data_IF_355822801629
#
_entry.id   IF_355822801629
#
_cell.length_a   1.000
_cell.length_b   1.000
_cell.length_c   1.000
_cell.angle_alpha   90.00
_cell.angle_beta   90.00
_cell.angle_gamma   90.00
#
_symmetry.space_group_name_H-M   'P 1'
#
loop_
_entity.id
_entity.type
_entity.pdbx_description
1 polymer ?
#
# COMPACT_ATOMS: atom_id res chain seq x y z
N UNK A 1 0.81 -26.50 0.90
CA UNK A 1 -0.10 -25.19 1.48
C UNK A 1 -0.58 -24.45 0.10
N UNK A 2 -1.74 -24.27 -0.13
CA UNK A 2 -2.42 -23.81 -1.32
C UNK A 2 -3.87 -22.95 -1.17
N UNK A 3 -3.94 -23.11 0.19
CA UNK A 3 -4.98 -22.39 0.76
C UNK A 3 -4.68 -21.01 0.69
N UNK A 4 -3.46 -20.01 0.45
CA UNK A 4 -3.23 -18.75 1.10
C UNK A 4 -2.16 -18.23 -0.51
N UNK A 5 -2.92 -17.31 -1.28
CA UNK A 5 -2.08 -17.21 -2.83
C UNK A 5 -1.86 -15.77 -2.19
N UNK A 6 -0.74 -14.77 -2.83
CA UNK A 6 -0.42 -13.47 -2.52
C UNK A 6 -2.04 -12.66 -2.47
N UNK A 7 -1.76 -11.64 -2.06
CA UNK A 7 -2.24 -10.64 -2.59
C UNK A 7 -1.40 -9.31 -3.46
N UNK A 8 -2.15 -8.45 -4.00
CA UNK A 8 -1.41 -7.09 -4.33
C UNK A 8 -1.78 -6.16 -3.98
N UNK A 9 -0.80 -5.45 -3.57
CA UNK A 9 -1.16 -3.50 -3.57
C UNK A 9 -0.97 -2.74 -4.54
N UNK A 10 -1.70 -2.31 -5.53
CA UNK A 10 -1.31 -1.38 -6.33
C UNK A 10 -0.95 -0.56 -6.55
N UNK A 11 -0.31 0.19 -7.06
CA UNK A 11 -0.46 1.93 -7.27
C UNK A 11 -0.61 2.33 -8.32
N UNK A 12 -1.09 3.63 -8.38
CA UNK A 12 -1.75 4.14 -9.08
C UNK A 12 -1.66 4.53 -10.26
N UNK A 13 0.17 5.09 -10.54
CA UNK A 13 0.64 5.46 -11.39
C UNK A 13 2.29 4.09 -11.42
N UNK A 14 2.56 3.47 -12.64
CA UNK A 14 3.74 2.95 -12.61
C UNK A 14 4.95 4.10 -12.25
N UNK A 15 5.66 3.15 -11.66
CA UNK A 15 7.19 3.98 -11.13
C UNK A 15 8.22 3.11 -12.22
N UNK A 16 8.96 4.15 -12.56
CA UNK A 16 10.48 4.31 -13.30
C UNK A 16 11.39 3.62 -12.13
N UNK A 17 12.04 2.60 -12.36
CA UNK A 17 13.50 1.82 -11.35
C UNK A 17 14.19 2.01 -12.66
N UNK A 18 15.35 2.77 -12.30
CA UNK A 18 16.67 2.80 -13.04
C UNK A 18 17.23 1.45 -12.25
N UNK A 19 18.44 0.94 -13.11
CA UNK A 19 19.21 -0.13 -12.50
C UNK A 19 20.46 0.65 -10.94
N UNK A 20 20.44 0.37 -10.15
CA UNK A 20 21.15 0.72 -8.69
C UNK A 20 20.37 1.56 -8.21
N UNK A 21 19.05 1.93 -8.50
CA UNK A 21 18.04 2.91 -7.27
C UNK A 21 17.31 2.38 -6.58
N UNK A 22 16.85 2.68 -5.09
CA UNK A 22 16.33 1.79 -4.25
C UNK A 22 15.24 2.15 -4.22
N UNK A 23 14.28 1.57 -3.75
CA UNK A 23 12.65 1.45 -3.95
C UNK A 23 12.75 1.47 -2.21
N UNK A 24 11.79 2.82 -1.83
CA UNK A 24 11.19 2.84 -0.50
C UNK A 24 9.76 3.19 -0.23
N UNK A 25 9.58 2.04 0.39
CA UNK A 25 7.81 1.85 0.58
C UNK A 25 7.73 2.03 1.95
N UNK A 26 6.55 3.22 1.97
CA UNK A 26 6.19 2.78 3.32
C UNK A 26 4.48 2.53 3.44
N UNK A 27 4.02 1.45 5.23
CA UNK A 27 2.66 0.75 5.32
C UNK A 27 2.27 1.10 6.33
N UNK A 28 1.05 1.15 6.40
CA UNK A 28 0.50 1.67 7.57
C UNK A 28 -0.48 0.68 7.96
N UNK A 29 -0.98 -0.02 9.53
CA UNK A 29 -1.99 -0.57 9.65
C UNK A 29 -2.81 0.68 10.58
N UNK A 30 -4.19 1.16 10.21
CA UNK A 30 -5.08 1.74 10.47
C UNK A 30 -5.95 0.99 11.06
N UNK A 31 -6.75 1.67 11.83
CA UNK A 31 -7.46 1.18 13.23
C UNK A 31 -8.59 2.20 13.44
N UNK A 32 -9.59 1.87 13.58
CA UNK A 32 -10.73 2.27 14.41
C UNK A 32 -11.68 1.32 14.85
N UNK A 33 -12.65 2.05 16.26
CA UNK A 33 -13.35 0.77 17.02
C UNK A 33 -14.21 -0.25 16.14
N UNK A 34 -14.57 0.42 14.55
CA UNK A 34 -15.48 -1.04 13.60
C UNK A 34 -14.64 -1.34 12.93
N UNK A 35 -13.41 -0.85 12.12
CA UNK A 35 -12.54 -1.14 10.62
C UNK A 35 -11.39 -0.71 10.84
N UNK A 36 -10.96 -1.68 10.06
CA UNK A 36 -9.18 -1.79 10.18
C UNK A 36 -8.73 -1.92 8.48
N UNK A 37 -7.89 -0.93 7.88
CA UNK A 37 -7.39 -0.94 7.06
C UNK A 37 -5.87 -0.52 6.88
N UNK A 38 -5.41 -0.57 5.12
CA UNK A 38 -3.77 -0.39 5.11
C UNK A 38 -3.70 0.46 4.37
N UNK A 39 -2.99 1.68 4.19
CA UNK A 39 -2.64 3.01 3.62
C UNK A 39 -0.88 2.25 2.95
N UNK A 40 -0.65 2.51 1.86
CA UNK A 40 0.73 2.04 1.57
C UNK A 40 1.19 3.32 0.30
N UNK A 41 2.86 3.89 0.50
CA UNK A 41 3.44 5.05 -0.60
C UNK A 41 4.59 4.65 -0.76
N UNK A 42 4.92 4.88 -2.17
CA UNK A 42 6.45 4.84 -2.56
C UNK A 42 7.11 6.15 -2.49
N UNK A 43 7.99 6.34 -1.60
CA UNK A 43 8.96 7.51 -1.50
C UNK A 43 9.71 7.77 -2.20
N UNK A 44 10.74 6.08 -3.13
CA UNK A 44 11.99 6.50 -3.82
C UNK A 44 11.70 5.31 -4.84
N UNK A 45 11.87 5.67 -6.22
CA UNK A 45 12.74 6.86 -6.67
C UNK A 45 12.10 8.66 -6.28
N UNK A 46 10.85 7.83 -6.97
CA UNK A 46 9.69 9.48 -7.09
C UNK A 46 8.71 9.08 -5.84
N UNK A 47 8.06 10.22 -5.07
CA UNK A 47 7.37 10.66 -4.20
C UNK A 47 6.25 10.20 -5.35
N UNK A 48 5.35 8.88 -4.61
CA UNK A 48 3.70 8.66 -5.10
C UNK A 48 2.45 9.56 -4.30
N UNK A 49 1.72 9.08 -4.50
CA UNK A 49 0.65 9.65 -3.71
C UNK A 49 0.33 8.30 -2.02
N UNK A 50 -0.34 9.11 -0.98
CA UNK A 50 -0.60 7.62 -0.20
C UNK A 50 -1.94 7.03 -0.81
N UNK A 51 -1.94 5.79 -0.84
CA UNK A 51 -2.65 4.72 -1.03
C UNK A 51 -3.98 5.07 0.03
N UNK A 52 -4.98 4.18 -0.40
CA UNK A 52 -6.25 4.48 0.46
C UNK A 52 -6.20 5.52 1.71
N UNK A 53 -6.42 6.71 1.82
CA UNK A 53 -6.16 7.38 2.60
C UNK A 53 -7.50 7.17 3.67
N UNK A 54 -7.54 7.48 4.77
CA UNK A 54 -8.76 7.36 6.13
C UNK A 54 -9.86 5.96 5.88
N UNK A 55 -9.17 4.94 4.98
CA UNK A 55 -9.67 3.55 4.40
C UNK A 55 -10.80 4.08 3.51
N UNK A 56 -10.59 4.76 2.63
CA UNK A 56 -11.71 5.60 1.17
C UNK A 56 -12.06 4.78 0.59
N UNK A 57 -11.33 3.52 0.02
CA UNK A 57 -11.28 2.95 -0.78
C UNK A 57 -10.94 1.45 -0.51
N UNK A 58 -10.78 1.04 0.80
CA UNK A 58 -11.18 -0.26 0.97
C UNK A 58 -10.99 -0.15 2.89
N UNK A 59 -11.82 -1.49 3.47
CA UNK A 59 -11.74 -1.19 5.08
C UNK A 59 -12.38 -3.03 5.15
N UNK A 60 -11.48 -3.45 6.24
CA UNK A 60 -12.00 -4.67 6.69
C UNK A 60 -13.16 -4.37 7.72
N UNK A 61 -14.40 -4.74 7.97
CA UNK A 61 -14.98 -5.25 9.15
C UNK A 61 -14.64 -5.62 10.30
N UNK A 62 -14.78 -5.13 11.63
CA UNK A 62 -14.70 -5.70 12.48
C UNK A 62 -15.70 -6.63 13.15
#
# INVERSE_FOLDING_TARGET
MFSWFPIYFPIKDPVSLPKGSTLEVHFWRCVTPRKVWYEWLVTQPQLGTVHNPCGRSYTMGL
#
